data_IF_538888881094
#
_entry.id   IF_538888881094
#
_cell.length_a   1.000
_cell.length_b   1.000
_cell.length_c   1.000
_cell.angle_alpha   90.00
_cell.angle_beta   90.00
_cell.angle_gamma   90.00
#
_symmetry.space_group_name_H-M   'P 1'
#
loop_
_entity.id
_entity.type
_entity.pdbx_description
1 polymer ?
#
# COMPACT_ATOMS: atom_id res chain seq x y z
N UNK A 1 -19.71 23.65 0.37
CA UNK A 1 -19.07 24.08 1.19
C UNK A 1 -18.77 25.83 -0.17
N UNK A 2 -18.59 27.28 0.45
CA UNK A 2 -18.24 28.07 -0.48
C UNK A 2 -17.17 28.84 -0.26
N UNK A 3 -16.20 28.00 -0.07
CA UNK A 3 -15.06 27.93 -0.59
C UNK A 3 -13.58 27.43 -2.21
N UNK A 4 -13.40 28.36 -2.29
CA UNK A 4 -13.14 28.31 -3.49
C UNK A 4 -11.80 27.23 -3.60
N UNK A 5 -11.63 26.25 -4.53
CA UNK A 5 -10.80 24.96 -4.55
C UNK A 5 -9.58 25.48 -6.02
N UNK A 6 -8.95 25.32 -5.46
CA UNK A 6 -7.30 25.70 -6.87
C UNK A 6 -7.81 24.46 -7.73
N UNK A 7 -7.93 25.09 -8.93
CA UNK A 7 -7.64 23.91 -9.80
C UNK A 7 -6.43 23.85 -9.98
N UNK A 8 -5.58 22.61 -9.97
CA UNK A 8 -4.60 22.13 -10.90
C UNK A 8 -4.39 21.61 -12.37
N UNK A 9 -5.43 20.90 -12.94
CA UNK A 9 -5.93 20.82 -14.18
C UNK A 9 -7.42 20.82 -14.69
N UNK A 10 -7.35 20.88 -16.02
CA UNK A 10 -8.37 20.84 -16.23
C UNK A 10 -8.78 20.14 -17.99
N UNK A 11 -9.46 19.59 -18.29
CA UNK A 11 -9.85 19.80 -19.56
C UNK A 11 -11.29 19.37 -20.06
N UNK A 12 -11.73 18.83 -21.44
CA UNK A 12 -13.10 19.16 -21.57
C UNK A 12 -14.21 18.00 -20.46
N UNK A 13 -13.53 16.87 -20.23
CA UNK A 13 -13.77 16.00 -19.59
C UNK A 13 -13.08 16.00 -17.95
N UNK A 14 -12.53 16.26 -17.91
CA UNK A 14 -11.52 15.78 -16.14
C UNK A 14 -11.03 17.35 -15.55
N UNK A 15 -11.48 17.62 -14.36
CA UNK A 15 -10.72 18.78 -13.55
C UNK A 15 -10.39 17.96 -12.51
N UNK A 16 -9.60 18.17 -11.86
CA UNK A 16 -8.26 18.04 -10.49
C UNK A 16 -8.51 19.32 -9.90
N UNK A 17 -8.74 19.51 -9.01
CA UNK A 17 -8.46 20.46 -7.98
C UNK A 17 -8.31 20.34 -6.42
N UNK A 18 -7.49 21.05 -5.92
CA UNK A 18 -6.65 20.88 -4.65
C UNK A 18 -7.89 21.26 -3.87
N UNK A 19 -8.41 20.07 -2.56
CA UNK A 19 -9.43 20.48 -1.38
C UNK A 19 -8.98 21.54 -0.77
N UNK A 20 -9.71 22.33 -0.33
CA UNK A 20 -9.34 23.90 0.11
C UNK A 20 -8.63 23.22 1.87
N UNK A 21 -7.78 23.78 2.14
CA UNK A 21 -7.03 23.43 3.89
C UNK A 21 -8.52 23.64 4.98
N UNK A 22 -9.34 24.46 4.51
CA UNK A 22 -10.61 25.06 6.04
C UNK A 22 -11.72 24.32 5.54
N UNK A 23 -11.53 22.85 4.85
CA UNK A 23 -13.25 21.89 4.68
C UNK A 23 -12.65 21.53 6.01
N UNK A 24 -13.22 21.38 6.98
CA UNK A 24 -13.00 20.87 8.71
C UNK A 24 -14.19 19.36 8.62
N UNK A 25 -15.18 19.03 7.74
CA UNK A 25 -16.13 18.20 7.94
C UNK A 25 -15.77 16.76 6.97
N UNK A 26 -15.65 15.80 8.37
CA UNK A 26 -15.70 14.43 7.56
C UNK A 26 -17.58 14.30 6.91
N UNK A 27 -17.32 12.96 5.87
CA UNK A 27 -18.22 13.04 5.18
C UNK A 27 -18.60 13.61 3.58
N UNK A 28 -19.82 13.61 3.12
CA UNK A 28 -20.30 13.86 1.77
C UNK A 28 -20.11 15.52 1.61
N UNK A 29 -19.16 15.81 0.83
CA UNK A 29 -19.05 17.56 0.33
C UNK A 29 -19.64 17.71 -0.84
N UNK A 30 -20.69 18.67 -0.83
CA UNK A 30 -20.92 19.70 -2.42
C UNK A 30 -19.63 19.70 -3.12
N UNK A 31 -19.42 19.78 -4.12
CA UNK A 31 -18.67 20.24 -5.34
C UNK A 31 -19.10 20.95 -6.66
N UNK A 32 -19.32 22.53 -6.62
CA UNK A 32 -20.20 23.20 -7.81
C UNK A 32 -18.91 23.61 -8.50
N UNK A 33 -19.34 23.83 -9.88
CA UNK A 33 -18.03 24.26 -10.73
C UNK A 33 -18.57 25.43 -11.39
N UNK A 34 -18.13 26.75 -10.37
CA UNK A 34 -18.84 28.33 -10.45
C UNK A 34 -20.57 28.23 -10.64
N UNK A 35 -20.84 29.04 -11.90
CA UNK A 35 -22.51 29.08 -11.88
C UNK A 35 -22.66 28.34 -13.13
N UNK A 36 -21.87 27.05 -13.19
CA UNK A 36 -22.53 26.44 -14.48
C UNK A 36 -23.69 25.36 -14.04
N UNK A 37 -24.47 25.84 -15.05
CA UNK A 37 -25.64 24.79 -14.77
C UNK A 37 -25.33 23.16 -14.64
N UNK A 38 -25.69 22.52 -13.49
CA UNK A 38 -25.83 21.08 -13.30
C UNK A 38 -26.26 20.45 -12.47
N UNK A 39 -26.16 19.03 -12.34
CA UNK A 39 -26.15 18.22 -10.67
C UNK A 39 -24.98 18.71 -9.91
N UNK A 40 -25.16 19.18 -8.65
CA UNK A 40 -24.27 18.83 -7.81
C UNK A 40 -23.62 17.45 -7.40
N UNK A 41 -22.11 17.64 -7.74
CA UNK A 41 -21.29 16.26 -7.46
C UNK A 41 -20.91 16.08 -5.93
N UNK A 42 -20.51 15.38 -5.13
CA UNK A 42 -20.50 15.53 -4.15
C UNK A 42 -18.75 14.30 -4.03
N UNK A 43 -17.73 14.93 -3.05
CA UNK A 43 -16.92 13.73 -2.65
C UNK A 43 -16.93 13.84 -1.32
N UNK A 44 -15.97 12.98 -0.53
CA UNK A 44 -16.03 12.51 0.28
C UNK A 44 -14.57 12.54 1.08
N UNK A 45 -14.00 13.02 2.02
CA UNK A 45 -12.88 13.39 2.61
C UNK A 45 -12.63 11.79 3.38
N UNK A 46 -11.33 11.08 3.18
CA UNK A 46 -10.84 9.94 3.97
C UNK A 46 -10.31 11.00 4.99
N UNK A 47 -10.48 10.32 6.29
CA UNK A 47 -10.56 10.33 7.90
C UNK A 47 -8.96 10.25 8.11
N UNK A 48 -7.98 11.21 8.37
CA UNK A 48 -6.91 10.55 9.12
C UNK A 48 -7.03 9.90 10.44
N UNK A 49 -5.97 8.42 10.09
CA UNK A 49 -6.47 7.69 11.28
C UNK A 49 -5.00 8.10 12.41
N UNK A 50 -3.40 7.94 11.49
CA UNK A 50 -2.52 7.72 12.12
C UNK A 50 -2.15 9.29 11.50
N UNK A 51 -0.81 9.94 11.88
CA UNK A 51 -0.37 11.15 11.69
C UNK A 51 0.98 11.09 12.17
N UNK A 52 2.12 11.81 11.44
CA UNK A 52 3.29 12.01 12.12
C UNK A 52 4.46 10.16 11.63
N UNK A 53 4.26 9.47 10.80
CA UNK A 53 4.50 8.16 10.18
C UNK A 53 5.63 8.67 9.48
N UNK A 54 6.55 7.82 8.74
CA UNK A 54 7.55 8.09 7.52
C UNK A 54 7.79 6.54 6.61
N UNK A 55 7.22 6.46 5.37
CA UNK A 55 7.31 5.92 4.19
C UNK A 55 6.73 4.63 4.63
N UNK A 56 5.31 4.54 4.72
CA UNK A 56 4.53 3.31 4.87
C UNK A 56 4.40 2.95 3.65
N UNK A 57 5.07 2.20 3.47
CA UNK A 57 4.87 1.64 2.04
C UNK A 57 3.89 0.31 2.02
N UNK A 58 3.79 -0.55 3.03
CA UNK A 58 3.09 -1.71 3.16
C UNK A 58 2.13 -2.10 4.37
N UNK A 59 1.63 -1.17 4.58
CA UNK A 59 0.28 -1.29 5.88
C UNK A 59 -0.23 -2.34 5.76
N UNK A 60 -0.29 -3.32 6.89
CA UNK A 60 -1.37 -4.65 7.46
C UNK A 60 -1.79 -4.43 8.35
N UNK A 61 -3.02 -5.21 8.42
CA UNK A 61 -4.14 -5.33 9.19
C UNK A 61 -3.80 -6.53 10.06
N UNK A 62 -4.18 -6.82 11.46
CA UNK A 62 -4.47 -8.23 12.34
C UNK A 62 -5.60 -8.34 12.29
N UNK A 63 -5.81 -9.57 12.92
CA UNK A 63 -7.38 -9.77 12.83
C UNK A 63 -8.33 -9.48 13.99
N UNK A 64 -7.53 -8.78 14.83
CA UNK A 64 -8.37 -7.69 15.59
C UNK A 64 -8.58 -6.45 15.10
N UNK A 65 -8.42 -5.78 13.84
CA UNK A 65 -8.21 -4.65 13.12
C UNK A 65 -7.37 -3.64 13.29
N UNK A 66 -6.16 -3.93 14.09
CA UNK A 66 -5.10 -3.52 14.39
C UNK A 66 -4.22 -3.09 12.93
N UNK A 67 -4.32 -1.51 12.89
CA UNK A 67 -3.48 -1.45 11.74
C UNK A 67 -1.69 -1.07 11.83
N UNK A 68 -0.60 -2.19 11.75
CA UNK A 68 0.59 -1.59 11.84
C UNK A 68 0.97 -0.91 10.24
N UNK A 69 1.85 0.09 11.10
CA UNK A 69 2.54 1.19 10.37
C UNK A 69 3.96 1.28 10.47
N UNK A 70 5.11 1.31 9.42
CA UNK A 70 6.43 1.68 9.58
C UNK A 70 6.92 3.03 10.04
N UNK A 71 7.73 3.36 10.46
CA UNK A 71 8.49 4.53 10.27
C UNK A 71 10.09 4.50 10.09
N UNK A 72 10.66 4.37 8.82
CA UNK A 72 11.33 4.03 8.15
C UNK A 72 13.09 5.03 8.88
N UNK A 73 12.52 6.04 8.77
CA UNK A 73 13.73 7.55 8.71
C UNK A 73 14.79 7.14 7.94
N UNK A 74 15.75 8.00 7.60
CA UNK A 74 16.57 7.73 6.85
C UNK A 74 17.67 7.05 6.33
N UNK A 75 17.95 6.41 5.64
CA UNK A 75 19.19 5.14 5.12
C UNK A 75 20.12 4.90 6.23
N UNK A 76 20.00 3.56 6.74
CA UNK A 76 20.82 3.44 7.74
C UNK A 76 20.37 3.99 9.32
N UNK A 77 19.70 5.00 9.06
CA UNK A 77 19.16 5.19 10.73
C UNK A 77 18.60 4.38 11.11
N UNK A 78 19.25 4.41 12.57
CA UNK A 78 18.01 3.45 13.74
C UNK A 78 17.46 4.52 14.35
N UNK A 79 15.44 4.24 13.98
CA UNK A 79 14.36 5.20 14.69
C UNK A 79 14.45 4.29 15.96
N UNK A 80 13.86 4.97 17.44
CA UNK A 80 13.23 4.67 18.50
C UNK A 80 11.89 3.93 18.29
N UNK A 81 11.38 4.02 17.47
CA UNK A 81 10.28 3.33 17.01
C UNK A 81 9.98 2.86 15.21
N UNK A 82 10.37 1.62 15.14
CA UNK A 82 10.24 0.83 13.82
C UNK A 82 9.06 0.58 13.59
N UNK A 83 7.88 0.47 14.14
CA UNK A 83 6.57 -0.15 13.59
C UNK A 83 5.14 0.48 14.98
N UNK A 84 4.86 1.79 14.54
CA UNK A 84 3.43 1.60 15.35
C UNK A 84 2.29 0.92 15.06
N UNK A 85 1.87 0.70 16.23
CA UNK A 85 0.22 -0.32 16.11
C UNK A 85 -0.61 1.04 16.51
N UNK A 86 -1.66 0.99 15.25
CA UNK A 86 -2.66 1.79 15.16
C UNK A 86 -4.08 0.96 15.53
N UNK A 87 -4.83 1.35 17.20
CA UNK A 87 -6.21 0.50 17.23
C UNK A 87 -7.44 1.20 16.42
N UNK A 88 -8.21 0.01 16.03
CA UNK A 88 -9.43 0.74 15.96
C UNK A 88 -9.99 1.64 15.94
N UNK A 89 -10.28 2.27 17.33
CA UNK A 89 -10.74 3.56 18.17
C UNK A 89 -9.24 4.98 17.58
N UNK A 90 -8.57 4.63 16.12
CA UNK A 90 -7.28 5.58 16.07
C UNK A 90 -6.12 5.68 17.38
N UNK A 91 -6.02 4.72 18.68
CA UNK A 91 -5.34 5.11 19.21
C UNK A 91 -3.58 4.88 18.58
N UNK A 92 -2.61 5.69 18.44
CA UNK A 92 -1.27 5.11 18.21
C UNK A 92 -0.30 4.70 19.40
N UNK A 93 0.42 3.30 19.15
CA UNK A 93 1.00 3.21 20.19
C UNK A 93 2.63 2.53 19.92
N UNK A 94 3.75 2.57 20.12
CA UNK A 94 4.99 2.34 19.97
C UNK A 94 4.74 0.75 20.15
N UNK A 95 4.52 -0.21 18.62
CA UNK A 95 4.95 -1.61 18.69
C UNK A 95 6.12 -2.18 18.67
N UNK A 96 6.98 -1.64 17.82
CA UNK A 96 8.17 -2.74 17.50
C UNK A 96 9.43 -1.35 17.43
N UNK A 97 10.88 -1.88 18.25
CA UNK A 97 11.68 -1.04 17.83
C UNK A 97 13.25 -1.89 17.51
N UNK A 98 14.14 -1.29 16.67
CA UNK A 98 15.23 -1.94 16.46
C UNK A 98 15.90 -2.54 15.15
N UNK A 99 14.42 -2.54 14.51
CA UNK A 99 14.68 -2.70 13.08
C UNK A 99 15.10 -1.36 12.46
N UNK A 100 16.07 -1.48 11.05
CA UNK A 100 16.78 -0.54 10.90
C UNK A 100 15.94 -0.47 9.34
N UNK A 101 15.25 1.10 8.99
CA UNK A 101 14.54 1.02 7.64
C UNK A 101 13.80 0.21 7.47
N UNK A 102 12.62 -0.21 8.32
CA UNK A 102 11.43 -1.33 8.00
C UNK A 102 10.67 -0.67 6.52
N UNK A 103 10.36 -1.77 5.57
CA UNK A 103 9.86 -1.36 4.48
C UNK A 103 8.17 -1.76 4.48
N UNK A 104 7.86 -2.91 4.89
CA UNK A 104 7.02 -4.03 4.35
C UNK A 104 6.48 -4.50 5.44
N UNK A 105 4.81 -4.57 5.50
CA UNK A 105 4.60 -5.50 7.14
C UNK A 105 3.37 -6.34 6.66
N UNK A 106 3.70 -7.51 6.66
CA UNK A 106 2.74 -8.88 6.48
C UNK A 106 2.30 -9.34 7.91
N UNK A 107 1.32 -9.90 8.47
CA UNK A 107 0.89 -10.78 9.21
C UNK A 107 0.83 -12.26 8.65
N UNK A 108 1.77 -13.18 9.41
CA UNK A 108 1.72 -14.64 8.87
C UNK A 108 0.66 -15.43 9.53
N UNK A 109 0.73 -16.30 8.73
CA UNK A 109 -0.95 -17.50 9.39
C UNK A 109 -0.86 -17.84 11.09
N UNK A 110 0.38 -17.99 11.79
CA UNK A 110 0.47 -18.11 13.36
C UNK A 110 -0.08 -16.71 14.04
N UNK A 111 -0.36 -15.39 13.20
CA UNK A 111 -0.67 -14.11 13.77
C UNK A 111 0.79 -13.29 14.14
N UNK A 112 1.95 -13.72 13.81
CA UNK A 112 3.16 -12.69 14.42
C UNK A 112 3.39 -11.61 12.80
N UNK A 113 3.52 -10.59 13.50
CA UNK A 113 4.37 -9.46 12.10
C UNK A 113 5.32 -10.17 11.58
N UNK A 114 5.42 -9.79 10.33
CA UNK A 114 6.94 -10.21 9.69
C UNK A 114 6.85 -8.47 9.09
N UNK A 115 8.57 -8.21 9.16
CA UNK A 115 8.58 -6.55 8.70
C UNK A 115 10.13 -6.82 7.75
N UNK A 116 10.04 -6.30 6.69
CA UNK A 116 11.33 -6.12 5.74
C UNK A 116 11.99 -5.15 6.11
N UNK A 117 13.35 -5.09 6.34
CA UNK A 117 14.25 -4.28 6.62
C UNK A 117 15.16 -4.01 5.21
N UNK A 118 15.07 -3.12 4.66
CA UNK A 118 15.57 -2.63 3.21
C UNK A 118 16.77 -2.23 3.40
N UNK A 119 17.52 -2.03 4.25
CA UNK A 119 18.89 -1.62 4.93
C UNK A 119 19.74 -2.97 5.35
N UNK A 120 19.01 -3.93 6.19
CA UNK A 120 19.56 -4.89 6.60
C UNK A 120 19.48 -6.31 5.42
N UNK A 121 18.83 -5.93 4.36
CA UNK A 121 18.26 -7.24 3.57
C UNK A 121 17.95 -8.64 4.47
N UNK A 122 16.96 -7.92 5.47
CA UNK A 122 16.29 -9.30 6.18
C UNK A 122 14.93 -8.91 6.61
N UNK A 123 14.65 -9.69 6.86
CA UNK A 123 13.12 -10.14 7.31
C UNK A 123 12.55 -10.27 8.36
N UNK A 124 12.62 -9.71 9.28
CA UNK A 124 12.60 -9.80 10.97
C UNK A 124 11.06 -10.37 11.26
N UNK A 125 10.77 -11.64 12.20
CA UNK A 125 9.61 -11.81 12.97
C UNK A 125 9.27 -11.31 13.89
N UNK A 126 8.49 -10.85 14.38
CA UNK A 126 8.09 -9.84 15.80
C UNK A 126 6.96 -10.26 16.48
N UNK A 127 6.73 -10.69 17.52
CA UNK A 127 6.15 -11.17 18.57
C UNK A 127 5.03 -10.24 18.65
N UNK A 128 4.25 -11.02 19.50
CA UNK A 128 2.92 -10.54 20.13
C UNK A 128 3.54 -9.00 20.94
N UNK A 129 4.41 -8.94 22.11
CA UNK A 129 5.25 -7.77 22.86
C UNK A 129 5.89 -7.38 21.91
N UNK A 130 5.93 -7.35 20.49
CA UNK A 130 6.78 -6.51 19.76
C UNK A 130 8.40 -6.91 19.70
N UNK A 131 8.78 -7.36 20.12
CA UNK A 131 10.53 -8.50 20.19
C UNK A 131 10.45 -8.80 18.89
N UNK A 132 11.40 -8.45 18.06
CA UNK A 132 11.30 -8.37 16.75
C UNK A 132 12.85 -9.44 16.69
N UNK A 133 12.82 -10.66 16.02
CA UNK A 133 14.14 -11.26 15.98
C UNK A 133 14.50 -11.95 14.11
N UNK A 134 15.97 -12.02 13.68
CA UNK A 134 15.96 -12.33 12.19
C UNK A 134 15.12 -13.52 12.06
N UNK A 135 14.32 -13.79 10.66
CA UNK A 135 13.78 -14.73 10.39
C UNK A 135 14.15 -15.57 8.94
N UNK A 136 14.49 -14.26 8.36
CA UNK A 136 15.55 -14.74 6.59
C UNK A 136 16.17 -13.42 6.43
N UNK A 137 17.41 -14.01 5.62
CA UNK A 137 18.74 -13.14 5.77
C UNK A 137 19.13 -13.02 4.78
N UNK A 138 19.76 -11.72 4.13
CA UNK A 138 20.59 -12.11 2.41
C UNK A 138 19.83 -12.00 1.74
N UNK A 139 18.53 -11.13 1.35
CA UNK A 139 17.68 -10.88 0.79
C UNK A 139 17.30 -9.99 -0.29
N UNK A 140 19.21 -9.15 0.03
CA UNK A 140 19.29 -8.28 -1.08
C UNK A 140 18.87 -6.48 -0.50
N UNK A 141 17.89 -6.27 -1.13
CA UNK A 141 17.83 -5.16 -0.59
C UNK A 141 15.91 -4.94 -0.40
N UNK A 142 15.51 -6.34 0.68
CA UNK A 142 14.16 -6.97 1.00
C UNK A 142 13.26 -5.42 1.40
N UNK A 143 11.97 -6.14 0.53
CA UNK A 143 11.09 -4.61 0.40
C UNK A 143 9.86 -5.90 0.47
N UNK A 144 8.90 -5.46 -0.58
CA UNK A 144 7.60 -6.18 -0.13
C UNK A 144 7.97 -7.58 -0.13
N UNK A 145 6.29 -7.73 0.94
CA UNK A 145 6.12 -9.09 1.53
C UNK A 145 4.69 -9.45 1.26
N UNK A 146 4.29 -10.63 1.02
CA UNK A 146 2.74 -11.69 0.68
C UNK A 146 3.22 -12.55 1.13
N UNK A 147 2.21 -13.49 2.29
CA UNK A 147 2.13 -14.95 2.82
C UNK A 147 0.74 -15.56 1.82
N UNK A 148 1.75 -16.59 1.33
CA UNK A 148 0.59 -17.94 1.46
C UNK A 148 -0.05 -18.46 2.31
N UNK A 149 -1.56 -19.16 1.90
CA UNK A 149 -1.66 -20.04 2.73
C UNK A 149 -1.36 -21.02 3.77
N UNK A 150 -0.16 -21.73 2.74
CA UNK A 150 0.66 -22.51 3.47
C UNK A 150 1.58 -22.15 4.02
N UNK A 151 1.90 -20.91 4.41
CA UNK A 151 2.69 -20.17 5.32
C UNK A 151 4.09 -19.91 4.82
N UNK A 152 4.18 -20.06 3.16
CA UNK A 152 5.36 -19.90 2.61
C UNK A 152 5.33 -18.18 2.02
N UNK A 153 6.45 -17.28 2.73
CA UNK A 153 6.33 -15.96 2.63
C UNK A 153 7.53 -15.64 1.47
N UNK A 154 6.34 -14.62 0.57
CA UNK A 154 7.03 -14.21 -0.39
C UNK A 154 8.06 -13.15 -0.13
N UNK A 155 9.16 -12.75 -0.89
CA UNK A 155 9.47 -11.76 -0.53
C UNK A 155 10.45 -11.04 -2.00
N UNK A 156 9.93 -10.07 -2.20
CA UNK A 156 10.77 -8.80 -3.30
C UNK A 156 12.35 -8.44 -2.80
N UNK A 157 12.90 -8.59 -3.09
CA UNK A 157 14.22 -7.18 -3.61
C UNK A 157 14.30 -6.62 -4.49
N UNK A 158 14.36 -5.72 -4.87
CA UNK A 158 14.40 -4.35 -5.58
C UNK A 158 15.62 -4.51 -6.56
N UNK A 159 16.41 -5.46 -6.05
CA UNK A 159 16.91 -5.80 -7.55
C UNK A 159 16.35 -6.68 -8.97
N UNK A 160 15.23 -6.75 -8.32
CA UNK A 160 14.36 -7.84 -9.35
C UNK A 160 14.41 -9.00 -9.05
N UNK A 161 14.49 -9.52 -7.85
CA UNK A 161 14.36 -10.98 -7.46
C UNK A 161 13.34 -11.13 -6.24
N UNK A 162 12.33 -12.15 -6.45
CA UNK A 162 11.30 -12.43 -5.83
C UNK A 162 11.82 -14.20 -5.32
N UNK A 163 11.55 -13.92 -4.09
CA UNK A 163 12.04 -15.23 -3.04
C UNK A 163 11.59 -15.87 -2.88
N UNK A 164 10.94 -17.20 -2.83
CA UNK A 164 10.25 -17.61 -1.60
C UNK A 164 11.44 -18.39 -0.07
N UNK A 165 10.40 -18.09 0.76
CA UNK A 165 10.86 -18.20 2.00
C UNK A 165 9.94 -19.18 3.35
N UNK A 166 10.30 -20.55 3.16
CA UNK A 166 9.27 -21.67 3.75
C UNK A 166 9.08 -20.93 6.02
N UNK A 167 8.64 -21.79 6.22
CA UNK A 167 8.61 -21.72 7.97
C UNK A 167 9.29 -21.57 8.51
N UNK A 168 10.36 -22.21 7.96
CA UNK A 168 11.66 -22.25 9.01
C UNK A 168 13.11 -21.57 8.44
N UNK A 169 12.30 -19.97 7.45
CA UNK A 169 13.15 -19.01 7.54
C UNK A 169 13.93 -19.56 6.06
N UNK A 170 14.35 -20.54 5.75
CA UNK A 170 15.37 -21.19 4.46
C UNK A 170 14.36 -20.19 3.56
N UNK A 171 15.42 -19.57 2.31
CA UNK A 171 15.21 -19.15 1.13
C UNK A 171 15.29 -19.49 -0.07
N UNK A 172 14.69 -19.74 -1.15
CA UNK A 172 15.21 -20.04 -2.22
C UNK A 172 14.31 -19.09 -3.81
N UNK A 173 15.07 -18.87 -4.71
CA UNK A 173 14.88 -17.46 -6.07
C UNK A 173 13.42 -18.61 -6.40
N UNK A 174 12.24 -17.40 -6.10
CA UNK A 174 11.00 -17.87 -6.69
C UNK A 174 11.04 -17.49 -8.39
N UNK A 175 11.52 -16.15 -8.71
CA UNK A 175 11.15 -15.66 -9.75
C UNK A 175 12.21 -14.51 -10.27
N UNK A 176 12.28 -13.82 -11.43
CA UNK A 176 12.60 -12.59 -11.61
C UNK A 176 12.30 -11.81 -12.57
N UNK A 177 12.41 -10.44 -11.86
CA UNK A 177 11.56 -9.23 -12.51
C UNK A 177 12.78 -8.24 -12.75
N UNK A 178 12.41 -6.75 -13.73
CA UNK A 178 13.23 -6.04 -13.67
C UNK A 178 13.55 -5.44 -12.39
N UNK A 179 14.69 -4.75 -12.16
CA UNK A 179 15.17 -4.09 -11.29
C UNK A 179 14.04 -2.48 -10.47
N UNK A 180 13.72 -2.17 -9.54
CA UNK A 180 13.07 -0.92 -9.66
C UNK A 180 13.97 -0.16 -8.95
N UNK A 181 13.34 1.30 -8.97
CA UNK A 181 14.29 2.46 -7.99
C UNK A 181 13.12 2.67 -6.83
N UNK A 182 12.11 2.36 -6.55
CA UNK A 182 11.58 2.33 -5.45
C UNK A 182 11.19 1.13 -4.71
N UNK A 183 10.50 0.61 -3.75
CA UNK A 183 10.03 -0.27 -3.10
C UNK A 183 9.17 -1.26 -4.34
N UNK A 184 9.76 -2.88 -4.03
CA UNK A 184 8.55 -3.64 -4.33
C UNK A 184 7.23 -3.91 -3.44
N UNK A 185 6.34 -3.92 -3.88
CA UNK A 185 5.09 -3.90 -3.52
C UNK A 185 4.81 -5.45 -3.97
N UNK A 186 4.11 -6.53 -2.98
CA UNK A 186 3.28 -7.84 -3.33
C UNK A 186 2.04 -7.94 -2.32
N UNK A 187 1.08 -8.36 -3.58
CA UNK A 187 0.00 -9.25 -2.78
C UNK A 187 -0.32 -10.19 -3.61
N UNK A 188 -1.08 -11.18 -2.57
CA UNK A 188 -1.47 -12.86 -3.02
C UNK A 188 -3.00 -12.47 -3.40
N UNK A 189 -2.83 -13.00 -5.12
CA UNK A 189 -3.99 -13.47 -5.13
C UNK A 189 -4.58 -14.47 -4.70
N UNK A 190 -6.20 -14.45 -4.53
CA UNK A 190 -6.59 -15.60 -4.22
C UNK A 190 -6.73 -17.24 -5.03
N UNK A 191 -6.55 -17.16 -6.03
CA UNK A 191 -5.94 -17.83 -7.21
C UNK A 191 -4.46 -18.83 -7.03
N UNK A 192 -3.25 -18.28 -5.80
CA UNK A 192 -2.41 -18.25 -5.55
C UNK A 192 -1.09 -17.27 -6.07
N UNK A 193 -1.84 -16.57 -7.58
CA UNK A 193 -0.58 -15.90 -8.23
C UNK A 193 -0.14 -14.48 -7.45
N UNK A 194 0.97 -14.10 -7.50
CA UNK A 194 1.68 -13.16 -6.97
C UNK A 194 1.65 -11.83 -7.81
N UNK A 195 1.00 -10.84 -7.47
CA UNK A 195 1.23 -9.53 -8.25
C UNK A 195 2.04 -8.58 -7.44
N UNK A 196 2.44 -7.72 -8.42
CA UNK A 196 3.77 -7.03 -8.12
C UNK A 196 3.86 -5.89 -8.94
N UNK A 197 3.91 -4.83 -7.98
CA UNK A 197 4.37 -3.63 -8.73
C UNK A 197 5.87 -3.45 -8.14
N UNK A 198 6.67 -2.78 -9.53
CA UNK A 198 8.15 -2.27 -9.30
C UNK A 198 8.06 -1.37 -10.13
N UNK A 199 8.50 0.15 -9.51
CA UNK A 199 8.98 1.42 -10.79
C UNK A 199 9.61 1.62 -10.76
N UNK A 200 9.94 2.01 -12.17
CA UNK A 200 10.82 2.29 -12.86
C UNK A 200 11.16 4.12 -13.19
N UNK A 201 12.27 4.15 -14.26
CA UNK A 201 12.27 5.13 -14.59
C UNK A 201 11.48 5.24 -15.90
N UNK A 202 11.00 4.23 -16.44
CA UNK A 202 10.19 4.47 -17.37
C UNK A 202 8.95 5.69 -17.58
N UNK A 203 8.39 6.04 -18.20
CA UNK A 203 6.88 6.90 -18.96
C UNK A 203 6.08 6.03 -18.17
N UNK A 204 6.03 4.47 -18.57
CA UNK A 204 5.03 3.60 -17.75
C UNK A 204 5.70 2.53 -17.55
N UNK A 205 5.02 1.64 -16.41
CA UNK A 205 5.19 1.02 -15.32
C UNK A 205 3.90 -0.24 -15.32
N UNK A 206 5.17 -1.52 -14.99
CA UNK A 206 4.05 -2.38 -15.63
C UNK A 206 3.33 -3.14 -13.81
N UNK A 207 2.16 -3.92 -13.74
CA UNK A 207 1.84 -4.48 -12.84
C UNK A 207 2.05 -6.07 -13.06
N UNK A 208 2.83 -6.68 -12.54
CA UNK A 208 3.37 -7.72 -12.82
C UNK A 208 2.38 -9.00 -12.03
N UNK A 209 2.55 -10.20 -13.14
CA UNK A 209 1.39 -11.42 -12.45
C UNK A 209 2.64 -12.55 -12.50
N UNK A 210 2.60 -13.24 -11.51
CA UNK A 210 3.90 -14.05 -11.65
C UNK A 210 3.03 -15.80 -10.91
N UNK A 211 2.66 -16.50 -11.68
CA UNK A 211 1.90 -18.21 -11.82
C UNK A 211 2.36 -18.49 -10.41
N UNK A 212 1.81 -19.85 -10.10
CA UNK A 212 2.52 -20.49 -9.32
C UNK A 212 3.61 -21.13 -9.18
N UNK A 213 3.59 -21.28 -10.25
CA UNK A 213 4.78 -21.95 -10.82
C UNK A 213 6.16 -20.69 -10.93
N UNK A 214 5.82 -19.94 -10.97
CA UNK A 214 7.14 -18.99 -11.32
C UNK A 214 6.72 -18.19 -12.87
N UNK A 215 6.14 -18.66 -13.60
CA UNK A 215 6.08 -18.19 -15.00
C UNK A 215 5.59 -16.41 -14.58
N UNK A 216 5.82 -15.34 -15.37
CA UNK A 216 6.09 -13.91 -15.41
C UNK A 216 5.01 -13.59 -16.41
N UNK A 217 3.98 -12.63 -15.99
CA UNK A 217 3.18 -12.29 -17.04
C UNK A 217 3.15 -10.25 -16.63
N UNK A 218 3.33 -10.03 -18.00
CA UNK A 218 2.64 -8.40 -17.48
C UNK A 218 0.69 -8.50 -17.62
N UNK A 219 0.59 -8.01 -16.35
CA UNK A 219 -1.09 -7.85 -16.52
C UNK A 219 -1.40 -6.54 -16.68
N UNK A 220 -0.96 -5.51 -16.75
CA UNK A 220 -1.25 -4.03 -16.55
C UNK A 220 0.06 -3.10 -16.72
N UNK A 221 0.09 -2.51 -17.90
CA UNK A 221 1.39 -2.13 -18.40
C UNK A 221 1.31 -0.21 -18.32
N UNK A 222 0.51 0.34 -18.11
CA UNK A 222 0.09 2.17 -18.31
C UNK A 222 -0.47 2.83 -16.94
N UNK A 223 0.16 2.52 -16.24
CA UNK A 223 0.60 3.36 -14.91
C UNK A 223 1.69 3.98 -14.96
N UNK A 224 1.81 5.16 -15.03
CA UNK A 224 2.90 6.01 -14.36
C UNK A 224 4.01 5.82 -13.20
N UNK A 225 3.34 5.11 -12.20
CA UNK A 225 4.02 5.11 -10.73
C UNK A 225 3.29 4.29 -9.80
N UNK A 226 2.90 2.76 -9.95
CA UNK A 226 2.29 2.13 -9.54
C UNK A 226 2.55 1.98 -8.42
N UNK A 227 2.54 1.73 -6.94
CA UNK A 227 3.17 1.74 -5.56
C UNK A 227 2.38 0.62 -4.97
N UNK A 228 2.01 0.88 -3.67
CA UNK A 228 0.74 -0.63 -2.90
C UNK A 228 -0.03 -0.90 -3.69
N UNK A 229 -0.16 -2.49 -3.29
CA UNK A 229 -0.96 -3.15 -4.21
C UNK A 229 -1.53 -3.81 -2.92
N UNK A 230 -3.03 -4.25 -2.80
CA UNK A 230 -3.58 -5.43 -2.52
C UNK A 230 -4.80 -5.91 -2.96
N UNK A 231 -5.49 -6.89 -2.48
CA UNK A 231 -6.97 -7.45 -2.88
C UNK A 231 -7.52 -7.04 -2.37
N UNK A 232 -8.89 -7.23 -1.81
CA UNK A 232 -9.89 -6.96 -0.97
C UNK A 232 -10.38 -8.35 -1.03
N UNK A 233 -11.54 -8.52 0.11
CA UNK A 233 -12.02 -9.88 0.62
C UNK A 233 -13.19 -10.53 -0.41
N UNK A 234 -13.34 -9.87 -1.63
CA UNK A 234 -13.41 -10.99 -2.91
C UNK A 234 -12.52 -10.83 -4.30
N UNK A 235 -11.18 -10.57 -3.84
CA UNK A 235 -10.58 -11.06 -4.66
C UNK A 235 -10.14 -9.71 -5.52
N UNK A 236 -10.99 -8.49 -5.57
CA UNK A 236 -10.75 -7.70 -6.32
C UNK A 236 -9.18 -6.92 -6.17
N UNK A 237 -8.34 -6.58 -7.41
CA UNK A 237 -7.34 -5.89 -7.04
C UNK A 237 -7.38 -4.03 -7.14
N UNK A 238 -6.65 -3.71 -6.08
CA UNK A 238 -6.64 -2.47 -5.85
C UNK A 238 -4.91 -2.20 -6.28
N UNK A 239 -4.95 -1.11 -6.87
CA UNK A 239 -3.55 -0.42 -7.02
C UNK A 239 -3.13 1.51 -7.00
N UNK A 240 -2.44 1.60 -6.09
CA UNK A 240 -1.91 3.01 -5.74
C UNK A 240 -1.70 3.69 -6.86
N UNK A 241 -1.55 4.56 -7.25
CA UNK A 241 -0.67 5.38 -8.41
C UNK A 241 -0.18 6.38 -7.89
N UNK A 242 1.14 6.82 -8.07
CA UNK A 242 1.78 7.94 -7.65
C UNK A 242 2.29 8.57 -8.21
N UNK A 243 1.77 8.80 -9.48
CA UNK A 243 2.13 9.99 -10.43
C UNK A 243 1.07 10.89 -10.42
N UNK A 244 2.20 12.24 -10.42
CA UNK A 244 1.51 13.28 -10.51
C UNK A 244 0.53 13.86 -11.45
N UNK A 245 -0.35 13.94 -10.78
CA UNK A 245 -2.07 14.17 -12.08
C UNK A 245 -2.68 13.39 -12.29
N UNK A 246 -2.39 11.73 -12.32
CA UNK A 246 -2.60 10.94 -11.97
C UNK A 246 -3.15 9.78 -10.32
N UNK A 247 -2.48 10.59 -9.47
CA UNK A 247 -2.05 10.23 -7.95
C UNK A 247 -3.76 9.40 -7.25
N UNK A 248 -3.45 8.39 -6.96
CA UNK A 248 -4.81 7.67 -6.31
C UNK A 248 -4.96 6.47 -6.31
N UNK A 249 -5.99 5.65 -5.62
CA UNK A 249 -6.49 4.28 -5.70
C UNK A 249 -7.04 4.28 -6.33
N UNK A 250 -6.61 2.99 -7.23
CA UNK A 250 -7.27 2.42 -8.51
C UNK A 250 -8.25 1.26 -8.59
N UNK A 251 -8.85 0.71 -8.51
CA UNK A 251 -9.59 -0.61 -8.84
C UNK A 251 -9.52 -1.17 -9.87
N UNK A 252 -9.24 -2.63 -10.22
CA UNK A 252 -8.56 -3.35 -11.46
C UNK A 252 -9.47 -4.45 -11.17
N UNK A 253 -10.49 -4.19 -12.08
CA UNK A 253 -11.72 -5.19 -12.31
C UNK A 253 -10.71 -6.15 -13.48
N UNK A 254 -10.91 -7.54 -13.43
CA UNK A 254 -10.76 -8.28 -15.04
C UNK A 254 -11.02 -7.56 -16.14
N UNK A 255 -10.69 -7.82 -16.88
CA UNK A 255 -10.59 -7.21 -18.82
C UNK A 255 -11.37 -5.76 -18.68
N UNK A 256 -11.29 -4.79 -17.86
CA UNK A 256 -11.32 -3.19 -17.59
C UNK A 256 -10.57 -2.62 -17.31
N UNK A 257 -10.95 -1.37 -18.01
CA UNK A 257 -9.67 -0.15 -17.83
C UNK A 257 -9.49 0.07 -16.00
N UNK A 258 -8.29 0.62 -15.42
CA UNK A 258 -8.35 0.76 -14.06
C UNK A 258 -9.39 1.81 -13.82
N UNK A 259 -10.42 1.95 -12.77
CA UNK A 259 -11.35 2.77 -12.70
C UNK A 259 -10.88 3.69 -11.20
N UNK A 260 -10.57 4.72 -11.20
CA UNK A 260 -9.73 5.91 -9.86
C UNK A 260 -11.28 5.72 -9.18
N UNK A 261 -10.62 5.22 -7.76
CA UNK A 261 -11.22 5.23 -6.78
C UNK A 261 -11.46 6.46 -5.46
N UNK A 262 -10.13 6.55 -5.21
CA UNK A 262 -9.80 7.68 -4.77
C UNK A 262 -8.74 8.24 -5.19
N UNK A 263 -8.65 9.91 -4.95
CA UNK A 263 -7.67 10.90 -5.70
C UNK A 263 -7.13 11.33 -3.93
N UNK A 264 -6.02 11.29 -4.05
CA UNK A 264 -5.08 11.65 -3.37
C UNK A 264 -3.15 12.12 -3.37
N UNK A 265 -2.95 12.82 -3.51
CA UNK A 265 -1.64 13.19 -3.46
C UNK A 265 -0.67 12.24 -2.83
N UNK A 266 0.51 11.95 -3.10
CA UNK A 266 1.67 10.86 -2.68
C UNK A 266 1.06 9.86 -2.18
N UNK A 267 0.34 9.10 -2.69
CA UNK A 267 -0.08 7.83 -2.01
C UNK A 267 0.61 6.84 -2.32
N UNK A 268 1.00 6.02 -1.44
CA UNK A 268 2.41 4.74 -1.49
C UNK A 268 1.58 3.35 -0.91
N UNK A 269 0.73 3.29 0.14
CA UNK A 269 0.49 2.17 0.50
C UNK A 269 -1.20 1.71 0.44
N UNK A 270 -1.71 0.55 0.09
CA UNK A 270 -2.92 0.44 0.83
C UNK A 270 -3.10 -0.43 1.45
N UNK A 271 -4.29 -1.01 2.82
CA UNK A 271 -4.36 -2.11 3.10
C UNK A 271 -6.26 -2.43 3.57
N UNK A 272 -6.52 -3.25 3.26
CA UNK A 272 -8.24 -4.10 3.44
C UNK A 272 -7.72 -4.76 5.32
N UNK A 273 -9.11 -4.36 6.14
CA UNK A 273 -9.27 -4.98 6.93
C UNK A 273 -10.03 -6.24 6.56
N UNK A 274 -10.20 -6.98 7.37
CA UNK A 274 -11.29 -8.32 7.26
C UNK A 274 -13.19 -7.89 7.04
N UNK A 275 -12.77 -6.30 7.80
CA UNK A 275 -14.45 -6.56 7.22
C UNK A 275 -14.40 -5.80 6.32
N UNK A 276 -13.66 -5.40 5.40
CA UNK A 276 -13.72 -4.79 4.13
C UNK A 276 -12.96 -3.10 4.30
N UNK A 277 -13.16 -2.54 5.38
CA UNK A 277 -12.68 -1.01 6.11
C UNK A 277 -11.02 -1.39 4.99
N UNK A 278 -11.10 0.16 4.38
CA UNK A 278 -9.78 0.21 3.62
C UNK A 278 -8.70 1.48 4.64
N UNK A 279 -7.55 1.24 4.30
CA UNK A 279 -6.85 2.63 4.30
C UNK A 279 -5.72 2.78 3.50
N UNK A 280 -5.79 4.11 3.13
CA UNK A 280 -4.22 4.45 2.09
C UNK A 280 -3.53 5.07 3.17
N UNK A 281 -2.39 5.10 2.89
CA UNK A 281 -1.43 5.68 3.13
C UNK A 281 -0.63 6.42 2.73
N UNK A 282 -0.03 7.72 2.59
CA UNK A 282 0.67 8.56 2.34
C UNK A 282 2.08 8.37 2.93
N UNK A 283 2.70 9.47 2.42
CA UNK A 283 4.49 9.50 3.34
C UNK A 283 4.47 9.75 4.50
N UNK A 284 3.45 10.23 5.26
CA UNK A 284 3.29 10.72 6.85
C UNK A 284 2.11 9.72 7.27
N UNK A 285 1.35 10.08 6.50
CA UNK A 285 0.02 9.55 6.99
C UNK A 285 -0.94 8.67 6.78
N UNK A 286 -1.59 7.70 7.56
CA UNK A 286 -2.67 6.79 7.08
C UNK A 286 -4.00 7.36 7.35
N UNK A 287 -5.13 7.13 6.35
CA UNK A 287 -6.07 7.38 6.11
C UNK A 287 -7.32 6.58 5.68
N UNK A 288 -8.18 6.52 6.90
CA UNK A 288 -9.61 5.46 6.58
C UNK A 288 -10.62 6.21 5.67
N UNK A 289 -10.91 5.54 4.57
CA UNK A 289 -11.29 5.36 3.89
C UNK A 289 -13.13 5.48 4.61
N UNK A 290 -14.36 6.04 4.24
CA UNK A 290 -15.80 5.14 4.55
C UNK A 290 -16.40 5.08 3.78
N UNK A 291 -16.71 3.75 4.43
CA UNK A 291 -17.17 2.20 4.08
C UNK A 291 -17.49 2.55 2.12
N UNK A 292 -16.15 1.87 1.38
CA UNK A 292 -16.18 2.08 0.01
C UNK A 292 -17.27 0.75 -0.22
N UNK A 293 -17.95 0.43 0.37
CA UNK A 293 -18.95 -0.99 -0.03
C UNK A 293 -20.27 -0.01 -0.85
N UNK A 294 -20.17 1.29 -0.85
CA UNK A 294 -20.77 2.29 -1.51
C UNK A 294 -20.17 2.51 -3.11
N UNK A 295 -18.95 2.79 -3.07
CA UNK A 295 -18.45 3.67 -3.76
C UNK A 295 -17.99 2.36 -4.79
N UNK A 296 -18.23 1.14 -4.62
CA UNK A 296 -17.55 -0.09 -5.44
C UNK A 296 -19.00 -1.09 -5.95
N UNK A 297 -20.06 -0.52 -6.06
CA UNK A 297 -21.31 -0.88 -6.20
C UNK A 297 -21.61 -0.45 -7.40
#
# INVERSE_FOLDING_TARGET
GDLPARVVYASPTRIAAIVPSGIARRGRTPVRIGQVPGETAFFELAAPLATGLHQVDSPTFDRDGNLYVTYSGTRGQQVPVSIFRVRPNGTRETFCSGVVNPTSTAIGPEGYLYVSSRFEGTVYRVDHAGAAEPFATHLGVACGLAFAADGTLFVGDRSGTIFKVDRAGKTTTFSSLPGSVAAFHLALAPDGALYVTAPTLATYDAIYRIDPDGTVRVEFDRFGRPQGIAFDSKGVLFVVEALAGASGLYRMAPGSAPTLVLSGPSLIGVAFDERGGVVVCSNDTAYRLPNMSRALA
#
